data_IF_309686698797
#
_entry.id   IF_309686698797
#
_cell.length_a   1.000
_cell.length_b   1.000
_cell.length_c   1.000
_cell.angle_alpha   90.00
_cell.angle_beta   90.00
_cell.angle_gamma   90.00
#
_symmetry.space_group_name_H-M   'P 1'
#
loop_
_entity.id
_entity.type
_entity.pdbx_description
1 polymer ?
#
# COMPACT_ATOMS: atom_id res chain seq x y z
N UNK A 1 3.21 -32.47 1.85
CA UNK A 1 4.50 -31.95 1.73
C UNK A 1 5.33 -32.17 2.52
N UNK A 2 6.71 -32.34 2.70
CA UNK A 2 7.78 -32.74 3.61
C UNK A 2 7.58 -31.35 4.75
N UNK A 3 7.58 -31.69 6.47
CA UNK A 3 7.60 -30.88 6.97
C UNK A 3 8.50 -29.49 6.42
N UNK A 4 9.45 -29.85 6.45
CA UNK A 4 10.79 -28.51 5.42
C UNK A 4 10.55 -28.07 4.78
N UNK A 5 9.14 -28.42 3.20
CA UNK A 5 9.47 -27.85 2.27
C UNK A 5 8.24 -26.81 2.69
N UNK A 6 6.88 -27.15 3.36
CA UNK A 6 5.90 -25.62 4.16
C UNK A 6 7.05 -24.60 4.85
N UNK A 7 7.44 -25.08 5.57
CA UNK A 7 8.20 -24.14 6.49
C UNK A 7 9.21 -22.82 5.27
N UNK A 8 10.00 -23.77 4.65
CA UNK A 8 10.45 -22.91 3.23
C UNK A 8 9.87 -21.93 2.64
N UNK A 9 8.21 -22.42 2.15
CA UNK A 9 7.42 -21.63 1.59
C UNK A 9 6.93 -20.45 2.65
N UNK A 10 6.45 -21.05 3.62
CA UNK A 10 6.03 -19.55 4.56
C UNK A 10 7.43 -18.58 4.97
N UNK A 11 8.28 -18.86 5.01
CA UNK A 11 9.61 -17.81 5.10
C UNK A 11 9.09 -17.13 3.85
N UNK A 12 9.53 -17.60 2.72
CA UNK A 12 9.61 -17.19 1.40
C UNK A 12 8.35 -16.16 1.24
N UNK A 13 6.98 -16.34 1.45
CA UNK A 13 6.14 -15.58 1.81
C UNK A 13 5.89 -14.52 2.57
N UNK A 14 6.11 -14.58 4.00
CA UNK A 14 6.58 -13.72 5.26
C UNK A 14 8.06 -12.92 4.48
N UNK A 15 9.17 -13.35 3.93
CA UNK A 15 10.42 -12.18 3.37
C UNK A 15 9.42 -11.81 2.14
N UNK A 16 9.25 -12.22 1.18
CA UNK A 16 8.33 -11.46 0.18
C UNK A 16 7.80 -10.34 0.31
N UNK A 17 6.55 -10.72 1.14
CA UNK A 17 5.42 -9.82 1.88
C UNK A 17 6.06 -8.55 2.60
N UNK A 18 7.28 -9.35 3.55
CA UNK A 18 8.03 -7.71 3.77
C UNK A 18 8.68 -6.84 2.70
N UNK A 19 9.22 -7.26 1.86
CA UNK A 19 10.26 -6.46 0.96
C UNK A 19 9.35 -5.83 0.13
N UNK A 20 7.91 -6.25 -0.15
CA UNK A 20 7.33 -5.60 -1.55
C UNK A 20 6.38 -4.71 -0.22
N UNK A 21 5.87 -4.90 1.27
CA UNK A 21 5.46 -4.24 1.77
C UNK A 21 6.29 -2.69 2.13
N UNK A 22 7.73 -2.94 2.26
CA UNK A 22 8.89 -1.82 2.30
C UNK A 22 8.88 -1.30 1.18
N UNK A 23 9.13 -1.61 0.30
CA UNK A 23 9.29 -0.98 -1.63
C UNK A 23 8.11 -0.22 -1.66
N UNK A 24 6.99 -1.03 -1.60
CA UNK A 24 5.64 -0.45 -1.83
C UNK A 24 5.56 1.25 -1.24
N UNK A 25 5.90 0.98 0.51
CA UNK A 25 5.61 2.11 1.50
C UNK A 25 6.90 3.31 0.48
N UNK A 26 8.02 3.23 -0.10
CA UNK A 26 8.98 4.22 -0.26
C UNK A 26 8.40 4.88 -1.27
N UNK A 27 7.20 4.55 -1.65
CA UNK A 27 6.67 5.15 -2.69
C UNK A 27 6.44 6.58 -2.20
N UNK A 28 6.49 7.60 -2.64
CA UNK A 28 6.57 9.13 -2.17
C UNK A 28 4.96 10.00 -1.59
N UNK A 29 4.13 9.11 -2.37
CA UNK A 29 2.57 8.83 -2.06
C UNK A 29 2.66 8.39 -0.88
N UNK A 30 2.97 7.74 0.02
CA UNK A 30 3.08 7.01 1.34
C UNK A 30 3.45 7.93 2.40
N UNK A 31 4.45 8.35 2.22
CA UNK A 31 5.08 9.36 3.27
C UNK A 31 5.16 10.87 2.85
N UNK A 32 5.35 10.93 1.95
CA UNK A 32 5.64 12.65 1.52
C UNK A 32 4.53 13.47 1.89
N UNK A 33 3.10 13.39 1.70
CA UNK A 33 2.60 14.12 2.42
C UNK A 33 2.55 14.74 4.10
N UNK A 34 2.84 13.75 4.55
CA UNK A 34 2.96 13.75 6.30
C UNK A 34 4.28 14.91 6.63
N UNK A 35 5.63 14.83 5.46
CA UNK A 35 6.57 15.57 6.07
C UNK A 35 6.03 17.11 5.57
N UNK A 36 5.32 17.37 4.56
CA UNK A 36 5.26 18.57 3.75
C UNK A 36 4.10 18.99 4.73
N UNK A 37 2.94 18.40 5.18
CA UNK A 37 2.00 19.04 5.97
C UNK A 37 2.90 19.20 7.70
N UNK A 38 3.32 18.43 7.85
CA UNK A 38 4.41 18.25 9.06
C UNK A 38 5.15 19.76 9.10
N UNK A 39 5.89 20.21 8.16
CA UNK A 39 6.53 21.05 7.78
C UNK A 39 5.52 22.61 8.09
N UNK A 40 4.47 21.88 7.11
CA UNK A 40 3.74 23.75 6.90
C UNK A 40 2.89 23.76 8.79
N UNK A 41 2.96 23.06 8.91
CA UNK A 41 1.85 22.92 10.34
C UNK A 41 2.76 23.12 11.52
N UNK A 42 4.17 23.74 11.07
CA UNK A 42 5.32 23.56 12.02
C UNK A 42 5.65 22.35 13.17
N UNK A 43 5.21 21.41 12.82
CA UNK A 43 5.22 20.13 13.59
C UNK A 43 6.72 19.95 13.75
N UNK A 44 6.67 19.13 15.07
CA UNK A 44 8.11 18.45 15.84
C UNK A 44 8.47 16.99 14.86
N UNK A 45 9.21 16.85 14.51
CA UNK A 45 9.81 15.53 13.75
C UNK A 45 9.09 14.53 14.21
N UNK A 46 9.20 14.27 15.41
CA UNK A 46 8.21 13.12 16.59
C UNK A 46 7.09 12.77 15.94
N UNK A 47 6.09 13.67 15.67
CA UNK A 47 4.75 14.08 15.55
C UNK A 47 4.42 14.02 13.79
N UNK A 48 5.51 14.16 13.22
CA UNK A 48 5.39 14.02 12.00
C UNK A 48 5.74 12.01 11.63
N UNK A 49 6.64 11.51 12.51
CA UNK A 49 6.53 10.30 12.66
C UNK A 49 5.21 9.37 13.25
N UNK A 50 5.40 9.96 14.35
CA UNK A 50 3.57 9.94 15.12
C UNK A 50 2.50 9.44 14.20
N UNK A 51 2.68 10.74 13.01
CA UNK A 51 1.20 10.74 11.82
C UNK A 51 1.74 9.51 11.13
N UNK A 52 2.71 9.44 10.68
CA UNK A 52 2.64 8.53 9.62
C UNK A 52 2.99 6.85 10.32
N UNK A 53 3.30 6.50 11.45
CA UNK A 53 2.90 5.12 12.07
C UNK A 53 1.34 5.21 12.43
N UNK A 54 0.80 6.27 12.67
CA UNK A 54 -0.85 5.82 12.52
C UNK A 54 -1.79 5.72 11.70
N UNK A 55 -0.94 6.36 10.31
CA UNK A 55 -1.34 6.40 9.34
C UNK A 55 -0.72 4.56 8.50
N UNK A 56 0.22 4.36 8.90
CA UNK A 56 0.43 3.40 7.86
C UNK A 56 -0.29 1.92 9.36
N UNK A 57 -0.24 2.17 9.61
CA UNK A 57 -1.09 0.90 10.89
C UNK A 57 -2.78 0.90 10.73
N UNK A 58 -3.55 2.22 10.54
CA UNK A 58 -4.73 2.30 10.34
C UNK A 58 -4.90 1.87 8.37
N UNK A 59 -3.98 2.08 7.71
CA UNK A 59 -4.11 1.24 6.09
C UNK A 59 -4.10 0.31 6.34
N UNK A 60 -2.75 -0.78 7.11
CA UNK A 60 -2.91 -1.86 7.08
C UNK A 60 -4.13 -2.79 7.83
N UNK A 61 -4.67 -1.81 8.53
CA UNK A 61 -5.93 -2.25 9.31
C UNK A 61 -6.84 -2.53 8.32
N UNK A 62 -7.39 -1.67 8.00
CA UNK A 62 -8.49 -1.71 6.51
C UNK A 62 -8.32 -2.40 5.96
N UNK A 63 -6.79 -2.38 5.09
CA UNK A 63 -7.07 -3.32 4.19
C UNK A 63 -6.89 -4.99 4.35
N UNK A 64 -6.36 -5.28 5.70
CA UNK A 64 -6.38 -6.63 6.08
C UNK A 64 -8.22 -6.80 6.44
N UNK A 65 -8.91 -6.07 7.03
CA UNK A 65 -10.48 -6.18 6.84
C UNK A 65 -11.35 -6.29 5.67
N UNK A 66 -10.70 -5.70 4.70
CA UNK A 66 -11.33 -5.78 3.49
C UNK A 66 -10.88 -6.92 2.52
N UNK A 67 -9.36 -7.31 2.65
CA UNK A 67 -8.86 -8.51 1.89
C UNK A 67 -9.73 -9.80 2.99
N UNK A 68 -9.71 -9.72 4.24
CA UNK A 68 -10.21 -10.86 4.66
C UNK A 68 -11.95 -11.48 4.63
N UNK A 69 -12.69 -10.07 4.27
CA UNK A 69 -13.69 -9.68 3.96
C UNK A 69 -13.87 -10.82 2.56
N UNK A 70 -13.05 -10.52 1.61
CA UNK A 70 -12.82 -10.56 -0.01
C UNK A 70 -12.72 -12.22 -0.07
N UNK A 71 -11.90 -12.47 0.64
CA UNK A 71 -11.08 -13.75 1.10
C UNK A 71 -12.43 -14.57 1.62
N UNK A 72 -12.98 -14.32 2.60
CA UNK A 72 -14.32 -15.04 2.96
C UNK A 72 -15.37 -14.88 2.23
N UNK A 73 -16.11 -14.00 1.69
CA UNK A 73 -17.06 -14.18 0.54
C UNK A 73 -16.57 -14.64 -0.44
N UNK A 74 -15.48 -14.94 -0.92
CA UNK A 74 -14.94 -16.12 -1.86
C UNK A 74 -14.45 -17.58 -1.57
N UNK A 75 -14.20 -17.92 -0.86
CA UNK A 75 -14.62 -19.16 0.10
C UNK A 75 -15.92 -19.47 0.26
N UNK A 76 -16.95 -18.43 1.01
CA UNK A 76 -18.43 -19.01 0.92
C UNK A 76 -19.10 -19.37 -0.60
N UNK A 77 -18.66 -18.86 -1.73
CA UNK A 77 -18.96 -18.56 -3.04
C UNK A 77 -18.10 -20.51 -3.56
N UNK A 78 -16.99 -20.17 -3.00
CA UNK A 78 -16.39 -21.68 -3.59
C UNK A 78 -17.58 -22.92 -3.31
N UNK A 79 -17.88 -22.76 -2.65
CA UNK A 79 -19.00 -23.73 -2.21
C UNK A 79 -19.82 -24.10 -3.33
N UNK A 80 -20.22 -23.20 -4.09
CA UNK A 80 -21.54 -23.20 -5.41
C UNK A 80 -21.26 -23.30 -6.64
N UNK A 81 -19.50 -22.82 -6.16
CA UNK A 81 -19.35 -22.46 -7.79
C UNK A 81 -17.43 -22.93 -7.64
N UNK A 82 -17.11 -24.47 -7.77
CA UNK A 82 -15.95 -24.31 -7.72
C UNK A 82 -14.91 -23.89 -8.61
N UNK A 83 -13.91 -23.35 -8.53
CA UNK A 83 -12.84 -22.55 -8.76
C UNK A 83 -13.05 -21.08 -9.43
N UNK A 84 -13.92 -19.94 -8.48
CA UNK A 84 -14.49 -19.04 -8.72
C UNK A 84 -13.46 -18.27 -7.94
N UNK A 85 -12.70 -18.49 -6.73
CA UNK A 85 -11.67 -17.78 -5.67
C UNK A 85 -10.46 -17.67 -6.97
N UNK A 86 -9.77 -18.00 -7.41
CA UNK A 86 -8.59 -18.16 -8.75
C UNK A 86 -8.84 -16.78 -9.82
N UNK A 87 -10.34 -16.95 -10.37
CA UNK A 87 -10.84 -16.37 -11.41
C UNK A 87 -11.29 -14.88 -10.95
N UNK A 88 -11.49 -14.84 -9.50
CA UNK A 88 -11.93 -13.45 -9.13
C UNK A 88 -11.04 -12.59 -8.94
N UNK A 89 -10.01 -13.24 -8.48
CA UNK A 89 -9.03 -12.59 -8.12
C UNK A 89 -7.91 -12.14 -9.12
N UNK A 90 -7.94 -12.43 -10.64
CA UNK A 90 -7.55 -12.24 -11.16
C UNK A 90 -8.21 -11.36 -12.17
N UNK A 91 -9.63 -11.35 -12.01
CA UNK A 91 -10.47 -10.45 -12.63
C UNK A 91 -10.51 -8.98 -11.65
N UNK A 92 -10.02 -9.12 -10.51
CA UNK A 92 -9.72 -7.83 -9.61
C UNK A 92 -7.98 -6.96 -9.53
N UNK A 93 -7.17 -8.38 -10.08
CA UNK A 93 -6.16 -7.17 -10.24
C UNK A 93 -5.96 -6.70 -11.88
N UNK A 94 -6.75 -7.29 -12.37
CA UNK A 94 -7.18 -6.68 -13.82
C UNK A 94 -7.55 -5.32 -14.00
N UNK A 95 -8.48 -4.97 -12.88
CA UNK A 95 -9.62 -3.98 -12.57
C UNK A 95 -8.57 -3.22 -12.18
N UNK A 96 -7.98 -3.06 -11.39
CA UNK A 96 -7.16 -2.68 -10.09
C UNK A 96 -5.95 -1.91 -11.42
N UNK A 97 -5.43 -3.45 -11.94
CA UNK A 97 -3.83 -2.82 -12.74
C UNK A 97 -4.29 -1.79 -13.92
N UNK A 98 -5.80 -1.89 -14.81
CA UNK A 98 -6.29 -1.01 -15.44
C UNK A 98 -6.86 0.38 -14.88
N UNK A 99 -7.54 0.07 -13.84
CA UNK A 99 -7.49 1.88 -13.19
C UNK A 99 -6.58 2.74 -12.86
N UNK A 100 -5.52 2.67 -12.25
CA UNK A 100 -4.21 3.00 -11.95
C UNK A 100 -3.65 2.99 -13.30
N UNK A 101 -3.50 2.50 -14.57
CA UNK A 101 -2.90 2.84 -15.73
C UNK A 101 -3.77 3.82 -16.48
N UNK A 102 -5.21 3.75 -16.63
CA UNK A 102 -6.21 4.60 -17.02
C UNK A 102 -6.08 6.14 -15.79
N UNK A 103 -5.75 6.26 -14.53
CA UNK A 103 -5.79 7.32 -14.03
C UNK A 103 -3.99 7.95 -14.18
N UNK A 104 -3.59 6.90 -14.34
CA UNK A 104 -1.94 7.54 -14.46
C UNK A 104 -1.73 8.46 -15.67
N UNK A 105 -2.65 7.69 -17.39
CA UNK A 105 -2.44 8.59 -18.44
C UNK A 105 -3.30 9.66 -18.68
N UNK A 106 -4.69 9.56 -18.00
CA UNK A 106 -5.32 10.79 -17.60
C UNK A 106 -5.22 12.12 -17.06
N UNK A 107 -4.00 11.66 -15.94
CA UNK A 107 -3.80 13.09 -14.93
C UNK A 107 -2.54 13.58 -15.53
N UNK A 108 -2.50 14.62 -16.53
CA UNK A 108 -1.42 15.17 -16.45
C UNK A 108 -0.84 15.77 -15.03
N UNK A 109 0.53 15.87 -14.85
CA UNK A 109 1.27 16.44 -14.22
C UNK A 109 0.67 17.74 -13.61
N UNK A 110 0.32 18.10 -12.84
CA UNK A 110 0.39 19.20 -12.28
C UNK A 110 1.94 19.90 -11.92
N UNK A 111 2.30 20.75 -12.64
CA UNK A 111 3.63 21.43 -12.61
C UNK A 111 3.39 22.70 -11.44
N UNK A 112 4.35 22.24 -10.36
CA UNK A 112 4.82 23.62 -9.21
C UNK A 112 4.71 24.65 -10.06
N UNK A 113 4.16 25.45 -10.07
CA UNK A 113 4.24 26.51 -10.71
C UNK A 113 3.21 27.89 -10.76
N UNK A 114 3.05 27.48 -8.77
CA UNK A 114 2.19 28.60 -8.51
C UNK A 114 3.21 30.38 -7.82
N UNK A 115 2.60 30.66 -7.51
CA UNK A 115 3.42 32.41 -7.54
C UNK A 115 4.26 31.70 -5.39
N UNK A 116 5.22 32.05 -5.23
CA UNK A 116 5.58 32.26 -3.48
C UNK A 116 4.64 32.53 -2.88
N UNK A 117 3.93 31.68 -2.10
CA UNK A 117 3.47 32.08 -1.10
C UNK A 117 3.81 32.64 0.31
N UNK A 118 3.74 33.56 0.66
CA UNK A 118 4.46 33.93 2.02
C UNK A 118 3.57 32.82 3.05
N UNK A 119 4.58 31.97 4.06
CA UNK A 119 3.48 31.02 4.46
C UNK A 119 2.99 31.71 5.44
N UNK A 120 1.44 31.73 5.49
CA UNK A 120 0.00 31.82 6.14
C UNK A 120 -0.06 31.15 7.45
N UNK A 121 -0.63 31.67 8.37
CA UNK A 121 -0.75 30.49 9.83
C UNK A 121 -1.32 29.25 9.16
N UNK A 122 -1.40 28.07 10.21
CA UNK A 122 -2.01 26.91 9.14
C UNK A 122 -2.81 27.23 9.83
N UNK A 123 -3.78 26.82 8.07
CA UNK A 123 -4.84 27.04 7.58
C UNK A 123 -6.18 25.98 8.55
N UNK A 124 -6.10 25.13 9.24
CA UNK A 124 -6.31 24.05 9.62
C UNK A 124 -5.76 23.23 10.71
N UNK A 125 -6.66 23.48 11.83
CA UNK A 125 -5.89 23.03 13.09
C UNK A 125 -5.33 21.32 12.81
N UNK A 126 -3.71 21.84 13.89
CA UNK A 126 -3.33 20.11 14.09
C UNK A 126 -3.84 18.81 13.81
N UNK A 127 -5.26 18.68 14.95
CA UNK A 127 -5.78 17.68 15.03
C UNK A 127 -6.29 17.26 13.75
N UNK A 128 -7.06 18.67 12.92
CA UNK A 128 -7.89 17.92 11.36
C UNK A 128 -6.51 17.81 10.59
N UNK A 129 -5.30 18.15 10.14
CA UNK A 129 -4.87 17.30 9.76
C UNK A 129 -4.09 16.39 10.07
N UNK A 130 -4.16 16.00 11.29
CA UNK A 130 -3.44 15.10 12.11
C UNK A 130 -4.53 13.41 11.41
N UNK A 131 -6.40 13.85 11.83
CA UNK A 131 -7.26 13.12 11.71
C UNK A 131 -6.80 12.76 9.89
N UNK A 132 -6.76 13.93 9.01
CA UNK A 132 -7.08 14.08 7.53
C UNK A 132 -6.57 13.14 6.94
N UNK A 133 -4.83 12.99 7.33
CA UNK A 133 -3.99 12.35 7.26
C UNK A 133 -4.10 10.57 7.20
N UNK A 134 -4.44 10.91 8.83
CA UNK A 134 -4.63 9.53 8.84
C UNK A 134 -5.72 8.58 7.88
N UNK A 135 -7.06 9.60 8.10
CA UNK A 135 -8.03 9.18 7.38
C UNK A 135 -7.83 8.52 5.85
N UNK A 136 -7.08 9.85 4.66
CA UNK A 136 -6.82 9.54 3.82
C UNK A 136 -5.95 8.49 3.51
N UNK A 137 -5.06 8.01 4.15
CA UNK A 137 -4.63 7.02 4.75
C UNK A 137 -5.11 5.60 4.22
N UNK A 138 -5.80 5.54 5.27
CA UNK A 138 -6.66 4.33 5.73
C UNK A 138 -7.57 4.29 4.84
N UNK A 139 -8.26 5.21 3.83
CA UNK A 139 -9.00 4.74 2.60
C UNK A 139 -8.58 4.69 1.35
N UNK A 140 -7.09 4.42 1.50
CA UNK A 140 -6.58 4.29 0.45
C UNK A 140 -6.34 2.95 0.06
N UNK A 141 -6.65 2.20 -0.87
CA UNK A 141 -6.61 0.47 -1.18
C UNK A 141 -5.11 0.05 -0.77
N UNK A 142 -4.91 -0.87 -0.52
CA UNK A 142 -3.50 -1.71 -0.41
C UNK A 142 -3.64 -2.70 -1.64
N UNK A 143 -2.83 -1.80 -2.40
CA UNK A 143 -3.24 -2.91 -3.78
C UNK A 143 -1.76 -3.88 -3.71
N UNK A 144 -0.89 -4.04 -3.12
CA UNK A 144 -0.21 -5.01 -2.71
C UNK A 144 -0.64 -6.04 -1.40
N UNK A 145 -1.34 -5.95 -0.65
CA UNK A 145 -1.66 -6.93 0.34
C UNK A 145 -2.70 -7.46 0.03
N UNK A 146 -3.90 -7.12 -1.24
CA UNK A 146 -4.84 -8.06 -1.54
C UNK A 146 -4.64 -8.50 -2.32
N UNK A 147 -3.56 -8.57 -3.20
CA UNK A 147 -3.38 -9.84 -4.07
C UNK A 147 -2.85 -10.88 -3.67
N UNK A 148 -2.33 -10.81 -2.71
CA UNK A 148 -1.01 -11.92 -2.06
C UNK A 148 -2.24 -12.40 -0.68
N UNK A 149 -2.93 -11.79 -0.22
CA UNK A 149 -4.12 -12.55 0.29
C UNK A 149 -5.18 -13.08 -0.20
N UNK A 150 -5.12 -12.79 -1.45
CA UNK A 150 -6.55 -14.30 -2.03
C UNK A 150 -5.23 -15.14 -2.67
N UNK A 151 -4.27 -15.32 -3.12
CA UNK A 151 -3.14 -16.19 -3.19
C UNK A 151 -2.51 -17.01 -1.96
N UNK A 152 -3.12 -16.55 -1.16
CA UNK A 152 -2.35 -17.40 0.04
C UNK A 152 -3.66 -17.87 1.18
N UNK A 153 -5.10 -17.44 0.70
CA UNK A 153 -5.72 -17.58 1.16
C UNK A 153 -5.70 -19.72 1.75
N UNK A 154 -5.83 -20.45 0.58
CA UNK A 154 -5.38 -21.56 1.15
C UNK A 154 -4.44 -22.23 2.30
N UNK A 155 -3.70 -20.94 2.20
CA UNK A 155 -2.50 -21.55 3.38
C UNK A 155 -3.11 -21.09 5.18
N UNK A 156 -4.68 -20.66 4.98
CA UNK A 156 -5.17 -20.70 6.30
C UNK A 156 -5.23 -19.71 7.06
N UNK A 157 -5.85 -19.30 7.95
CA UNK A 157 -5.56 -17.82 8.56
C UNK A 157 -4.59 -17.67 9.65
N UNK A 158 -3.84 -18.17 9.80
CA UNK A 158 -2.44 -18.50 10.99
C UNK A 158 -1.26 -17.94 9.73
N UNK A 159 -1.37 -18.27 8.72
CA UNK A 159 -0.39 -17.93 7.72
C UNK A 159 -1.21 -16.32 6.96
N UNK A 160 -2.08 -16.03 6.90
CA UNK A 160 -2.61 -14.75 6.81
C UNK A 160 -2.11 -13.61 7.80
N UNK A 161 -2.70 -13.98 9.40
CA UNK A 161 -2.72 -13.22 10.58
C UNK A 161 -1.13 -12.60 10.12
N UNK A 162 -0.09 -13.57 10.07
CA UNK A 162 1.30 -13.43 10.30
C UNK A 162 1.48 -12.83 9.19
N UNK A 163 1.25 -12.80 7.83
CA UNK A 163 1.60 -12.17 6.80
C UNK A 163 1.56 -11.19 6.64
N UNK A 164 -0.16 -10.68 7.76
CA UNK A 164 -0.67 -9.32 7.66
C UNK A 164 0.87 -8.51 8.72
N UNK A 165 0.89 -9.08 9.80
CA UNK A 165 1.99 -8.58 10.84
C UNK A 165 2.98 -7.91 10.22
N UNK A 166 3.73 -9.21 9.27
CA UNK A 166 5.27 -8.95 8.67
C UNK A 166 4.83 -7.63 8.12
N UNK A 167 3.74 -7.69 7.02
CA UNK A 167 3.31 -6.50 6.03
C UNK A 167 3.41 -5.39 6.97
N UNK A 168 2.63 -5.31 8.45
CA UNK A 168 2.45 -4.24 8.62
C UNK A 168 3.90 -3.58 9.42
N UNK A 169 4.46 -4.25 9.69
CA UNK A 169 6.40 -3.68 10.07
C UNK A 169 6.79 -3.30 9.00
N UNK A 170 6.40 -3.90 7.66
CA UNK A 170 7.25 -3.25 6.34
C UNK A 170 6.36 -2.11 5.70
N UNK A 171 5.66 -2.19 5.85
CA UNK A 171 4.70 -0.82 5.62
C UNK A 171 5.55 0.57 6.50
N UNK A 172 4.91 -0.03 7.94
CA UNK A 172 5.22 1.28 9.15
C UNK A 172 6.82 1.54 8.69
N UNK A 173 7.50 0.23 8.83
CA UNK A 173 9.44 0.81 8.74
C UNK A 173 9.89 1.62 7.54
N UNK A 174 9.01 1.16 6.41
CA UNK A 174 8.89 2.09 5.03
C UNK A 174 8.66 3.46 5.22
N UNK A 175 7.37 3.36 5.35
CA UNK A 175 6.87 5.05 6.00
C UNK A 175 7.44 5.61 6.76
N UNK A 176 8.24 5.22 7.86
CA UNK A 176 9.00 5.75 8.99
C UNK A 176 10.04 5.89 8.56
N UNK A 177 10.68 5.31 7.87
CA UNK A 177 12.79 5.68 7.39
C UNK A 177 12.35 6.84 6.61
N UNK A 178 11.53 6.83 5.33
CA UNK A 178 11.62 7.27 4.25
C UNK A 178 10.87 8.87 4.64
N UNK A 179 10.19 9.00 5.32
CA UNK A 179 9.61 9.96 6.46
C UNK A 179 10.82 11.03 6.89
N UNK A 180 11.51 10.06 7.81
CA UNK A 180 12.65 10.77 8.61
C UNK A 180 13.89 11.09 7.48
N UNK A 181 14.15 10.49 6.70
CA UNK A 181 14.99 10.98 5.51
C UNK A 181 14.66 12.50 5.26
N UNK A 182 13.48 12.12 4.28
CA UNK A 182 12.66 13.70 3.85
C UNK A 182 12.75 14.79 4.80
N UNK A 183 12.60 14.14 6.18
CA UNK A 183 12.64 14.90 7.46
C UNK A 183 14.07 16.38 7.65
N UNK A 184 15.04 15.20 7.26
CA UNK A 184 16.74 15.28 7.24
C UNK A 184 16.98 16.10 6.38
N UNK A 185 16.04 16.60 5.26
CA UNK A 185 16.55 17.49 4.19
C UNK A 185 16.87 16.37 2.92
N UNK A 186 17.31 15.45 3.13
CA UNK A 186 17.60 14.71 1.76
C UNK A 186 16.82 14.78 0.74
N UNK A 187 17.37 15.00 -0.64
CA UNK A 187 17.21 16.13 -1.86
C UNK A 187 15.21 15.31 -2.49
N UNK A 188 14.39 16.26 -1.70
CA UNK A 188 12.71 15.37 -1.78
C UNK A 188 12.66 16.02 -3.69
N UNK A 189 13.49 16.73 -4.60
CA UNK A 189 13.32 17.25 -5.64
C UNK A 189 13.51 16.09 -6.73
N UNK A 190 14.22 15.24 -6.04
CA UNK A 190 14.46 14.21 -7.39
C UNK A 190 13.70 13.02 -7.31
N UNK A 191 13.06 12.92 -6.24
CA UNK A 191 11.92 11.64 -5.98
C UNK A 191 10.90 11.95 -6.45
N UNK A 192 10.13 13.10 -6.68
CA UNK A 192 9.02 13.64 -7.07
C UNK A 192 8.69 13.26 -8.55
N UNK A 193 9.45 13.63 -9.03
CA UNK A 193 10.08 13.26 -11.36
C UNK A 193 9.66 12.14 -11.09
N UNK A 194 9.56 11.02 -10.43
CA UNK A 194 9.92 9.54 -9.64
C UNK A 194 8.10 9.10 -9.86
N UNK A 195 7.86 9.80 -8.65
CA UNK A 195 6.38 9.89 -8.20
C UNK A 195 5.60 9.79 -9.07
N UNK A 196 5.76 10.23 -10.22
CA UNK A 196 4.59 10.34 -11.36
C UNK A 196 4.15 9.19 -12.36
N UNK A 197 5.26 8.43 -12.21
CA UNK A 197 5.13 6.97 -12.78
C UNK A 197 4.61 5.75 -12.24
N UNK A 198 4.57 6.08 -10.56
CA UNK A 198 4.26 5.55 -9.65
C UNK A 198 2.73 4.46 -10.01
N UNK A 199 1.85 5.36 -10.76
CA UNK A 199 0.34 4.72 -10.86
C UNK A 199 0.60 3.79 -12.25
N UNK A 200 2.07 4.37 -13.18
CA UNK A 200 1.95 3.34 -14.19
C UNK A 200 2.72 2.38 -14.10
N UNK A 201 3.56 1.94 -13.00
CA UNK A 201 4.40 0.74 -12.76
C UNK A 201 3.22 -0.36 -12.16
N UNK A 202 2.30 0.82 -11.24
CA UNK A 202 1.82 0.03 -10.30
C UNK A 202 0.53 -0.80 -11.23
N UNK A 203 0.28 -0.30 -12.09
CA UNK A 203 -0.95 -0.47 -13.22
C UNK A 203 -0.12 -1.68 -13.53
N UNK A 204 0.64 -1.91 -14.59
CA UNK A 204 1.20 -2.38 -15.55
C UNK A 204 2.00 -3.52 -14.64
N UNK A 205 2.53 -3.57 -13.08
CA UNK A 205 2.88 -4.94 -12.38
C UNK A 205 1.34 -5.53 -11.65
N UNK A 206 -0.18 -5.09 -11.54
CA UNK A 206 -0.96 -5.62 -11.19
C UNK A 206 -1.51 -6.48 -12.42
N UNK A 207 -1.39 -6.10 -13.35
CA UNK A 207 -1.80 -6.54 -15.06
C UNK A 207 -1.03 -7.98 -14.80
N UNK A 208 0.19 -7.82 -14.94
CA UNK A 208 1.05 -8.87 -14.82
C UNK A 208 1.07 -10.19 -13.48
N UNK A 209 0.56 -9.32 -12.44
CA UNK A 209 0.07 -10.33 -11.64
C UNK A 209 -1.04 -11.65 -12.10
N UNK A 210 -1.83 -10.72 -12.19
CA UNK A 210 -3.42 -11.14 -13.19
C UNK A 210 -3.30 -12.18 -14.10
N UNK A 211 -2.62 -11.68 -15.29
CA UNK A 211 -1.69 -12.85 -16.17
C UNK A 211 -1.41 -14.18 -15.63
N UNK A 212 0.10 -13.63 -14.36
CA UNK A 212 0.35 -15.07 -13.83
C UNK A 212 -0.57 -15.80 -12.92
N UNK A 213 -1.74 -15.17 -11.78
CA UNK A 213 -2.37 -15.90 -11.82
C UNK A 213 -3.59 -16.41 -12.55
N UNK A 214 -3.56 -15.92 -13.47
CA UNK A 214 -4.50 -16.75 -15.17
C UNK A 214 -4.20 -18.12 -15.60
N UNK A 215 -2.90 -17.68 -15.59
CA UNK A 215 -1.81 -18.94 -16.87
C UNK A 215 -1.56 -19.48 -15.53
N UNK A 216 -1.81 -19.74 -14.47
CA UNK A 216 -1.07 -20.89 -13.38
C UNK A 216 -2.40 -21.71 -12.79
N UNK A 217 -3.63 -22.13 -13.71
CA UNK A 217 -4.79 -22.62 -12.89
C UNK A 217 -5.01 -23.91 -13.18
N UNK A 218 -3.89 -24.57 -14.11
CA UNK A 218 -3.33 -25.69 -14.34
C UNK A 218 -2.89 -26.42 -13.37
#
# INVERSE_FOLDING_TARGET
MSPGAEQSMLLSLLGGGFVAAFLHAALPTHWLPFTLVGRAQGWRPHKILLAVTAAGLAHIATTAVVGGLIVAAGLALDQWIEGVLPHLAAVLLFLFGAFYLARSALRRPALAGGPTVETPEPAVSDKAAFLGLVAMMAVSPGEVLLPIYLSSAPSGIGALAMLTLVFAVGTVAGMAVFTALASAGASILRLERWARYEGAVLGLALIALGLVVAMHQH
#
